data_IF_183255532267
#
_entry.id   IF_183255532267
#
_cell.length_a   1.000
_cell.length_b   1.000
_cell.length_c   1.000
_cell.angle_alpha   90.00
_cell.angle_beta   90.00
_cell.angle_gamma   90.00
#
_symmetry.space_group_name_H-M   'P 1'
#
loop_
_entity.id
_entity.type
_entity.pdbx_description
1 polymer ?
#
# COMPACT_ATOMS: atom_id res chain seq x y z
N UNK A 1 0.68 14.49 14.66
CA UNK A 1 0.82 13.28 14.99
C UNK A 1 2.09 12.83 14.33
N UNK A 2 2.98 12.10 15.29
CA UNK A 2 4.27 11.62 14.96
C UNK A 2 3.70 9.90 14.57
N UNK A 3 3.94 9.74 13.49
CA UNK A 3 3.87 8.40 13.18
C UNK A 3 5.05 7.79 12.57
N UNK A 4 5.68 6.87 13.07
CA UNK A 4 7.05 5.87 13.26
C UNK A 4 6.89 5.71 11.46
N UNK A 5 5.74 5.11 11.52
CA UNK A 5 5.86 4.17 10.39
C UNK A 5 5.77 5.21 8.88
N UNK A 6 5.45 6.51 9.05
CA UNK A 6 5.26 7.45 8.28
C UNK A 6 6.63 8.28 8.29
N UNK A 7 7.39 8.36 9.25
CA UNK A 7 8.70 8.55 9.63
C UNK A 7 9.96 7.86 8.57
N UNK A 8 9.24 5.58 8.50
CA UNK A 8 10.46 5.08 8.11
C UNK A 8 10.36 5.13 6.76
N UNK A 9 9.25 5.35 6.20
CA UNK A 9 8.70 5.53 4.52
C UNK A 9 9.32 7.04 4.06
N UNK A 10 8.43 7.53 4.27
CA UNK A 10 8.61 9.23 4.12
C UNK A 10 10.56 9.87 4.27
N UNK A 11 11.11 9.52 5.42
CA UNK A 11 12.48 9.82 5.67
C UNK A 11 13.49 9.26 4.65
N UNK A 12 13.29 8.34 3.89
CA UNK A 12 14.35 7.62 3.49
C UNK A 12 13.79 7.89 1.82
N UNK A 13 12.29 7.78 1.25
CA UNK A 13 12.06 8.36 0.19
C UNK A 13 12.63 9.85 -0.16
N UNK A 14 13.26 10.94 0.66
CA UNK A 14 13.47 11.58 0.63
C UNK A 14 14.75 11.57 0.62
N UNK A 15 15.94 10.62 0.66
CA UNK A 15 17.03 10.30 0.45
C UNK A 15 17.29 9.92 -0.74
N UNK A 16 16.09 8.75 -1.57
CA UNK A 16 16.24 8.30 -2.36
C UNK A 16 16.10 6.88 -2.52
N UNK A 17 15.88 6.61 -0.77
CA UNK A 17 16.05 5.33 -0.93
C UNK A 17 14.51 4.69 -0.59
N UNK A 18 13.87 3.86 -1.53
CA UNK A 18 12.29 3.20 -1.72
C UNK A 18 12.92 1.82 -1.34
N UNK A 19 13.95 1.43 -0.91
CA UNK A 19 14.21 0.09 -0.11
C UNK A 19 14.09 -0.36 1.31
N UNK A 20 14.51 0.48 2.18
CA UNK A 20 14.13 0.75 3.55
C UNK A 20 13.05 0.19 4.35
N UNK A 21 11.46 0.25 3.96
CA UNK A 21 10.60 -0.04 4.07
C UNK A 21 10.36 -1.46 3.53
N UNK A 22 10.34 -2.43 4.09
CA UNK A 22 10.36 -3.83 3.58
C UNK A 22 9.28 -4.40 3.80
N UNK A 23 7.77 -3.68 2.96
CA UNK A 23 6.53 -4.37 2.65
C UNK A 23 6.33 -4.42 0.87
N UNK A 24 5.72 -5.73 0.08
CA UNK A 24 5.74 -5.48 -0.74
C UNK A 24 4.49 -5.14 -1.28
N UNK A 25 4.61 -5.01 -2.62
CA UNK A 25 2.75 -4.52 -2.88
C UNK A 25 1.29 -5.55 -2.89
N UNK A 26 2.37 -7.14 -3.18
CA UNK A 26 1.27 -8.39 -2.51
C UNK A 26 1.13 -8.47 -1.31
N UNK A 27 1.90 -8.29 -0.16
CA UNK A 27 1.52 -7.75 0.73
C UNK A 27 0.49 -6.99 1.29
N UNK A 28 0.66 -6.14 0.85
CA UNK A 28 -0.32 -4.54 0.80
C UNK A 28 -2.15 -4.85 0.32
N UNK A 29 -1.82 -5.50 -1.21
CA UNK A 29 -2.93 -6.06 -1.88
C UNK A 29 -3.80 -7.01 -1.18
N UNK A 30 -2.93 -7.95 -0.22
CA UNK A 30 -3.40 -9.53 0.57
C UNK A 30 -4.32 -8.88 1.88
N UNK A 31 -3.43 -7.85 2.33
CA UNK A 31 -4.33 -6.99 3.87
C UNK A 31 -5.24 -6.45 3.60
N UNK A 32 -5.37 -5.69 2.23
CA UNK A 32 -6.26 -4.72 1.69
C UNK A 32 -7.26 -5.27 1.23
N UNK A 33 -7.51 -6.75 0.65
CA UNK A 33 -7.93 -7.22 0.64
C UNK A 33 -9.01 -7.85 1.56
N UNK A 34 -8.60 -8.23 2.76
CA UNK A 34 -9.30 -8.68 4.15
C UNK A 34 -9.53 -7.52 4.69
N UNK A 35 -9.21 -6.10 4.96
CA UNK A 35 -9.93 -5.29 5.15
C UNK A 35 -10.94 -4.72 4.20
N UNK A 36 -10.97 -4.58 2.85
CA UNK A 36 -12.25 -4.37 2.21
C UNK A 36 -13.45 -5.58 2.55
N UNK A 37 -13.00 -7.13 2.84
CA UNK A 37 -14.24 -8.05 3.05
C UNK A 37 -14.90 -8.00 4.89
N UNK A 38 -13.73 -6.95 5.60
CA UNK A 38 -14.11 -6.81 7.06
C UNK A 38 -15.29 -5.72 6.99
N UNK A 39 -15.09 -4.83 5.98
CA UNK A 39 -16.21 -3.64 5.94
C UNK A 39 -17.10 -3.81 4.65
N UNK A 40 -17.39 -4.57 3.99
CA UNK A 40 -18.29 -5.03 2.64
C UNK A 40 -19.93 -4.38 3.42
N UNK A 41 -20.00 -4.73 4.40
CA UNK A 41 -21.57 -3.86 4.68
C UNK A 41 -21.63 -2.70 5.58
N UNK A 42 -20.43 -1.89 5.45
CA UNK A 42 -20.53 -0.57 5.56
C UNK A 42 -19.86 0.63 4.53
N UNK A 43 -21.24 0.43 3.71
CA UNK A 43 -20.83 1.32 2.31
C UNK A 43 -19.94 2.75 1.93
N UNK A 44 -19.53 3.27 2.82
CA UNK A 44 -18.79 4.07 2.75
C UNK A 44 -17.29 3.86 3.04
N UNK A 45 -16.75 2.98 3.89
CA UNK A 45 -15.98 1.85 4.28
C UNK A 45 -15.28 0.96 3.62
N UNK A 46 -16.46 0.47 3.02
CA UNK A 46 -16.22 -0.29 2.09
C UNK A 46 -15.60 -0.11 0.64
N UNK A 47 -16.48 1.77 0.61
CA UNK A 47 -16.03 2.32 -1.13
C UNK A 47 -14.81 2.84 -0.81
N UNK A 48 -13.58 3.08 0.50
CA UNK A 48 -12.70 3.27 0.46
C UNK A 48 -11.94 2.80 0.79
N UNK A 49 -12.17 1.44 1.42
CA UNK A 49 -10.87 0.30 1.45
C UNK A 49 -10.89 -0.44 0.10
N UNK A 50 -12.00 -0.32 -0.90
CA UNK A 50 -11.79 -0.71 -2.46
C UNK A 50 -11.23 -0.03 -2.49
N UNK A 51 -10.88 1.38 -2.94
CA UNK A 51 -10.64 2.68 -3.73
C UNK A 51 -8.49 2.34 -3.18
N UNK A 52 -8.53 1.96 -1.87
CA UNK A 52 -7.36 2.07 -1.72
C UNK A 52 -6.78 0.65 -2.20
N UNK A 53 -7.33 -0.58 -1.96
CA UNK A 53 -6.76 -1.78 -2.33
C UNK A 53 -6.60 -1.61 -4.19
N UNK A 54 -7.42 -0.91 -5.11
CA UNK A 54 -6.98 -0.66 -6.24
C UNK A 54 -6.08 0.00 -6.95
N UNK A 55 -5.81 0.73 -6.27
CA UNK A 55 -3.48 0.87 -6.32
C UNK A 55 -3.03 -0.10 -6.15
N UNK A 56 -3.27 -1.29 -5.38
CA UNK A 56 -2.07 -2.31 -5.57
C UNK A 56 -2.70 -3.23 -5.94
N UNK A 57 -3.87 -3.36 -6.34
CA UNK A 57 -4.36 -4.56 -7.39
C UNK A 57 -3.58 -4.08 -8.46
N UNK A 58 -3.76 -2.83 -8.97
CA UNK A 58 -3.34 -2.47 -10.84
C UNK A 58 -1.79 -2.62 -10.46
N UNK A 59 -1.19 -2.43 -9.48
CA UNK A 59 0.51 -2.47 -9.26
C UNK A 59 0.59 -3.69 -9.41
N UNK A 60 0.32 -4.54 -9.00
CA UNK A 60 0.25 -6.25 -9.31
C UNK A 60 -0.08 -7.02 -10.62
N UNK A 61 -1.01 -6.54 -10.76
CA UNK A 61 -1.77 -6.55 -12.46
C UNK A 61 -0.71 -5.99 -13.34
N UNK A 62 0.32 -4.94 -13.00
CA UNK A 62 1.23 -5.09 -14.06
C UNK A 62 2.65 -5.05 -13.73
N UNK A 63 2.42 -6.53 -13.08
CA UNK A 63 3.79 -7.40 -12.69
C UNK A 63 4.41 -6.55 -11.69
N UNK A 64 4.44 -5.74 -10.88
CA UNK A 64 4.63 -5.08 -9.68
C UNK A 64 4.42 -5.67 -8.52
N UNK A 65 3.98 -6.80 -7.92
CA UNK A 65 3.68 -7.38 -6.91
C UNK A 65 4.84 -7.91 -6.18
N UNK A 66 6.21 -8.30 -6.63
CA UNK A 66 7.27 -8.33 -5.90
C UNK A 66 8.23 -6.98 -5.62
N UNK A 67 7.65 -5.67 -5.98
CA UNK A 67 8.59 -4.67 -5.45
C UNK A 67 7.54 -4.08 -4.13
N UNK A 68 8.85 -3.41 -3.54
CA UNK A 68 8.33 -3.03 -2.06
C UNK A 68 7.29 -1.27 -2.29
N UNK A 69 6.33 -1.54 -1.57
CA UNK A 69 5.43 -0.16 -1.56
C UNK A 69 5.83 0.94 -1.70
N UNK A 70 7.09 1.37 -1.54
CA UNK A 70 7.60 2.81 -1.41
C UNK A 70 8.80 3.07 -3.16
N UNK A 71 8.67 1.96 -3.50
CA UNK A 71 9.45 1.60 -4.86
C UNK A 71 8.17 2.62 -6.24
N UNK A 72 6.87 1.49 -5.74
CA UNK A 72 5.75 2.81 -6.21
C UNK A 72 6.15 4.20 -6.57
N UNK A 73 6.41 4.52 -5.24
CA UNK A 73 6.29 6.51 -5.45
C UNK A 73 7.06 6.86 -6.85
N UNK A 74 8.40 6.10 -7.31
CA UNK A 74 9.11 6.69 -8.17
C UNK A 74 8.63 5.95 -9.94
N UNK A 75 7.60 5.25 -10.20
CA UNK A 75 6.91 5.01 -11.07
C UNK A 75 5.91 5.17 -11.67
#
# INVERSE_FOLDING_TARGET
GNSGALTRIAEKAIKDDYKGYIFSVDNALKDFSYINDMLKDLPNAEKLSSLAKSFYEDASNKGQGKLLISELIKK
#
